data_IF_945582111600
#
_entry.id   IF_945582111600
#
_cell.length_a   1.000
_cell.length_b   1.000
_cell.length_c   1.000
_cell.angle_alpha   90.00
_cell.angle_beta   90.00
_cell.angle_gamma   90.00
#
_symmetry.space_group_name_H-M   'P 1'
#
loop_
_entity.id
_entity.type
_entity.pdbx_description
1 polymer ?
#
# COMPACT_ATOMS: atom_id res chain seq x y z
N UNK A 1 -0.51 -7.18 2.42
CA UNK A 1 0.34 -5.84 2.07
C UNK A 1 0.28 -4.72 3.70
N UNK A 2 -0.75 -4.18 4.48
CA UNK A 2 -0.52 -3.33 5.01
C UNK A 2 0.79 -3.19 6.30
N UNK A 3 0.64 -4.57 6.67
CA UNK A 3 2.19 -5.17 7.68
C UNK A 3 3.28 -4.70 7.35
N UNK A 4 3.41 -5.82 5.87
CA UNK A 4 4.65 -5.56 4.92
C UNK A 4 5.43 -4.20 4.79
N UNK A 5 4.40 -3.35 4.30
CA UNK A 5 4.58 -1.78 4.12
C UNK A 5 5.46 -1.02 5.58
N UNK A 6 4.43 -1.09 6.68
CA UNK A 6 4.78 -0.94 8.14
C UNK A 6 6.36 -1.43 8.25
N UNK A 7 6.37 -2.46 8.00
CA UNK A 7 7.72 -3.24 8.79
C UNK A 7 8.79 -2.75 7.30
N UNK A 8 8.40 -2.35 6.61
CA UNK A 8 9.17 -1.75 5.10
C UNK A 8 9.80 -0.18 5.53
N UNK A 9 8.98 0.28 6.23
CA UNK A 9 9.01 1.83 6.69
C UNK A 9 9.70 1.80 7.31
N UNK A 10 9.34 0.86 8.52
CA UNK A 10 10.33 0.91 9.94
C UNK A 10 11.82 0.42 9.61
N UNK A 11 12.00 -0.50 8.73
CA UNK A 11 13.57 -0.40 8.30
C UNK A 11 14.17 0.35 7.72
N UNK A 12 13.57 1.23 6.78
CA UNK A 12 14.16 2.94 6.19
C UNK A 12 14.18 2.39 4.87
N UNK A 13 13.20 1.93 3.69
CA UNK A 13 13.35 1.65 2.70
C UNK A 13 13.41 2.38 1.95
N UNK A 14 13.88 2.55 0.88
CA UNK A 14 13.78 4.24 -0.01
C UNK A 14 12.24 4.57 -0.71
N UNK A 15 11.11 3.10 -0.99
CA UNK A 15 10.04 3.57 -1.31
C UNK A 15 8.91 2.48 -1.67
N UNK A 16 7.95 2.44 -1.27
CA UNK A 16 6.41 1.54 -1.75
C UNK A 16 6.39 1.37 -2.57
N UNK A 17 6.52 -0.04 -3.68
CA UNK A 17 5.45 0.00 -4.49
C UNK A 17 4.14 -0.82 -4.71
N UNK A 18 3.17 -0.59 -5.23
CA UNK A 18 1.55 -0.57 -4.16
C UNK A 18 1.03 -1.16 -5.42
N UNK A 19 0.33 -2.17 -5.84
CA UNK A 19 -0.69 -2.04 -6.83
C UNK A 19 -2.27 -1.62 -6.21
N UNK A 20 -2.62 -0.73 -7.24
CA UNK A 20 -3.99 -0.60 -6.65
C UNK A 20 -5.22 -0.77 -7.73
N UNK A 21 -6.65 -1.59 -7.60
CA UNK A 21 -7.64 -1.75 -7.98
C UNK A 21 -8.62 -1.06 -7.85
N UNK A 22 -9.60 -0.41 -8.31
CA UNK A 22 -11.18 0.27 -8.47
C UNK A 22 -12.05 -0.88 -7.37
N UNK A 23 -12.04 -2.15 -7.86
CA UNK A 23 -12.89 -3.52 -7.73
C UNK A 23 -11.56 -4.41 -7.98
N UNK A 24 -10.98 -4.84 -6.83
CA UNK A 24 -10.01 -5.96 -6.80
C UNK A 24 -10.50 -7.54 -6.79
N UNK A 25 -12.00 -7.50 -6.59
CA UNK A 25 -12.42 -8.77 -7.14
C UNK A 25 -12.54 -9.07 -8.51
N UNK A 26 -12.54 -8.42 -9.65
CA UNK A 26 -12.91 -8.35 -10.52
C UNK A 26 -11.66 -8.08 -11.74
N UNK A 27 -10.42 -8.15 -10.72
CA UNK A 27 -9.30 -7.57 -11.15
C UNK A 27 -8.80 -8.70 -12.17
N UNK A 28 -8.01 -8.76 -13.64
CA UNK A 28 -7.87 -9.73 -14.63
C UNK A 28 -6.63 -10.21 -14.30
N UNK A 29 -5.71 -9.69 -13.32
CA UNK A 29 -5.02 -10.08 -12.89
C UNK A 29 -4.61 -10.12 -10.94
N UNK A 30 -3.64 -10.51 -9.75
CA UNK A 30 -3.50 -9.86 -9.07
C UNK A 30 -4.48 -9.25 -8.03
N UNK A 31 -5.70 -9.44 -8.69
CA UNK A 31 -6.84 -8.99 -7.39
C UNK A 31 -6.35 -9.27 -6.02
N UNK A 32 -6.70 -10.10 -5.01
CA UNK A 32 -6.28 -10.42 -3.92
C UNK A 32 -5.19 -9.67 -3.26
N UNK A 33 -4.12 -8.90 -4.42
CA UNK A 33 -2.88 -8.45 -3.94
C UNK A 33 -3.06 -7.00 -4.45
N UNK A 34 -4.01 -6.65 -4.90
CA UNK A 34 -4.66 -5.03 -5.28
C UNK A 34 -5.00 -4.14 -3.97
N UNK A 35 -4.75 -3.82 -3.73
CA UNK A 35 -5.09 -2.33 -2.60
C UNK A 35 -6.41 -1.43 -3.21
N UNK A 36 -7.88 -1.86 -2.78
CA UNK A 36 -8.99 -1.21 -2.95
C UNK A 36 -8.55 -0.03 -2.96
N UNK A 37 -8.89 1.13 -4.55
CA UNK A 37 -8.37 2.24 -4.85
C UNK A 37 -8.72 3.24 -4.06
N UNK A 38 -10.17 3.17 -3.51
CA UNK A 38 -10.27 4.35 -2.48
C UNK A 38 -9.90 4.07 -1.44
N UNK A 39 -8.90 2.90 -0.72
CA UNK A 39 -8.06 3.43 0.15
C UNK A 39 -6.25 3.39 0.17
N UNK A 40 -6.43 3.58 -1.19
CA UNK A 40 -4.63 4.23 -1.63
C UNK A 40 -4.25 5.88 -0.22
N UNK A 41 -5.43 6.60 -0.52
CA UNK A 41 -5.30 8.04 0.04
C UNK A 41 -5.02 7.37 1.36
N UNK A 42 -5.65 7.21 2.03
CA UNK A 42 -5.76 6.75 3.25
C UNK A 42 -4.70 6.31 3.70
N UNK A 43 -4.34 5.27 3.05
CA UNK A 43 -3.16 4.42 2.90
C UNK A 43 -1.35 5.01 3.34
N UNK A 44 -1.48 6.05 1.67
CA UNK A 44 -0.93 6.63 1.74
C UNK A 44 -0.60 7.75 3.24
N UNK A 45 -1.26 8.26 3.52
CA UNK A 45 -1.25 9.47 4.84
C UNK A 45 -0.93 8.46 5.89
N UNK A 46 -1.05 7.23 6.31
CA UNK A 46 -1.03 6.59 7.15
C UNK A 46 1.30 6.11 6.73
N UNK A 47 1.46 5.62 5.66
CA UNK A 47 2.79 5.16 5.20
C UNK A 47 3.41 7.02 5.90
N UNK A 48 3.03 8.31 4.89
CA UNK A 48 3.87 9.35 5.41
C UNK A 48 3.86 9.52 6.63
N UNK A 49 2.89 9.37 7.66
CA UNK A 49 3.29 9.71 9.01
C UNK A 49 3.95 9.03 9.62
N UNK A 50 4.21 7.60 9.23
CA UNK A 50 5.20 6.62 9.83
C UNK A 50 6.64 7.28 9.53
N UNK A 51 6.96 7.94 8.45
CA UNK A 51 8.29 8.50 7.90
C UNK A 51 9.25 9.28 9.02
N UNK A 52 9.87 9.07 9.91
CA UNK A 52 11.11 9.97 10.60
C UNK A 52 12.18 10.70 9.84
N UNK A 53 11.62 10.80 8.89
CA UNK A 53 12.50 11.59 8.23
C UNK A 53 12.12 12.84 7.28
#
# INVERSE_FOLDING_TARGET
MSELARAGMAVGIAGLFIEAHPDPDHAKCDGPSALPLDKLEPFLKQMKAMTIW
#
